data_IF_867188801754
#
_entry.id   IF_867188801754
#
_cell.length_a   1.000
_cell.length_b   1.000
_cell.length_c   1.000
_cell.angle_alpha   90.00
_cell.angle_beta   90.00
_cell.angle_gamma   90.00
#
_symmetry.space_group_name_H-M   'P 1'
#
loop_
_entity.id
_entity.type
_entity.pdbx_description
1 polymer ?
#
# COMPACT_ATOMS: atom_id res chain seq x y z
N UNK A 1 20.87 -37.54 -4.36
CA UNK A 1 19.76 -36.44 -3.91
C UNK A 1 18.64 -35.86 -4.54
N UNK A 2 17.83 -35.29 -4.09
CA UNK A 2 16.58 -35.35 -4.43
C UNK A 2 16.96 -33.72 -5.00
N UNK A 3 16.79 -33.64 -6.44
CA UNK A 3 17.05 -32.15 -7.16
C UNK A 3 15.87 -31.60 -6.76
N UNK A 4 15.92 -29.93 -6.61
CA UNK A 4 15.02 -28.99 -6.28
C UNK A 4 14.37 -28.92 -8.08
N UNK A 5 13.31 -29.71 -7.87
CA UNK A 5 12.01 -29.44 -9.06
C UNK A 5 11.81 -27.95 -9.03
N UNK A 6 12.22 -27.15 -9.71
CA UNK A 6 11.43 -25.94 -10.32
C UNK A 6 10.96 -25.85 -11.70
N UNK A 7 9.43 -25.67 -11.53
CA UNK A 7 9.18 -25.39 -12.39
C UNK A 7 9.20 -25.14 -13.64
N UNK A 8 9.05 -25.29 -15.11
CA UNK A 8 9.51 -24.39 -16.05
C UNK A 8 8.66 -22.86 -16.08
N UNK A 9 9.18 -21.50 -16.71
CA UNK A 9 8.50 -20.50 -16.90
C UNK A 9 7.32 -21.14 -17.34
N UNK A 10 6.45 -20.56 -16.47
CA UNK A 10 4.59 -20.24 -16.78
C UNK A 10 3.72 -21.76 -16.51
N UNK A 11 4.71 -22.74 -16.25
CA UNK A 11 4.39 -23.93 -16.45
C UNK A 11 3.39 -24.03 -15.36
N UNK A 12 3.27 -23.42 -13.61
CA UNK A 12 2.17 -23.38 -12.75
C UNK A 12 1.11 -22.51 -13.24
N UNK A 13 1.25 -21.62 -14.24
CA UNK A 13 -0.01 -20.74 -14.97
C UNK A 13 -0.96 -21.36 -15.44
N UNK A 14 -0.38 -22.06 -16.41
CA UNK A 14 -0.90 -23.25 -17.62
C UNK A 14 -1.87 -24.41 -16.45
N UNK A 15 -1.53 -24.33 -15.16
CA UNK A 15 -2.22 -25.60 -14.17
C UNK A 15 -3.88 -24.69 -13.34
N UNK A 16 -3.31 -23.03 -13.74
CA UNK A 16 -4.92 -22.83 -13.19
C UNK A 16 -6.11 -22.92 -13.77
N UNK A 17 -6.58 -22.74 -12.77
CA UNK A 17 -8.55 -22.73 -13.55
C UNK A 17 -8.43 -21.53 -14.74
N UNK A 18 -9.66 -21.06 -15.50
CA UNK A 18 -9.39 -19.99 -16.56
C UNK A 18 -9.44 -18.94 -15.18
N UNK A 19 -10.77 -19.12 -14.51
CA UNK A 19 -11.30 -17.65 -13.37
C UNK A 19 -9.68 -16.93 -12.85
N UNK A 20 -8.41 -17.85 -12.49
CA UNK A 20 -7.11 -18.08 -11.69
C UNK A 20 -6.27 -16.98 -12.68
N UNK A 21 -6.67 -17.57 -13.75
CA UNK A 21 -5.40 -17.42 -15.06
C UNK A 21 -5.80 -15.88 -15.36
N UNK A 22 -7.14 -15.28 -15.51
CA UNK A 22 -7.77 -14.45 -16.12
C UNK A 22 -7.53 -13.04 -14.27
N UNK A 23 -7.38 -13.66 -13.22
CA UNK A 23 -6.81 -12.75 -12.31
C UNK A 23 -5.64 -12.51 -12.03
N UNK A 24 -4.91 -13.43 -12.22
CA UNK A 24 -3.42 -13.19 -12.80
C UNK A 24 -3.02 -12.30 -12.72
N UNK A 25 -3.92 -12.49 -14.65
CA UNK A 25 -2.92 -11.20 -15.56
C UNK A 25 -3.43 -9.97 -15.24
N UNK A 26 -5.29 -9.74 -14.76
CA UNK A 26 -5.40 -8.62 -14.30
C UNK A 26 -4.25 -8.07 -13.19
N UNK A 27 -4.13 -8.13 -12.52
CA UNK A 27 -3.35 -8.24 -10.84
C UNK A 27 -1.66 -8.42 -11.49
N UNK A 28 -1.38 -8.81 -12.37
CA UNK A 28 0.27 -8.57 -12.85
C UNK A 28 0.82 -7.59 -12.79
N UNK A 29 0.46 -6.66 -13.59
CA UNK A 29 1.32 -5.33 -13.05
C UNK A 29 1.09 -4.59 -11.74
N UNK A 30 0.10 -4.79 -10.90
CA UNK A 30 -0.31 -4.39 -9.46
C UNK A 30 1.10 -5.44 -8.21
N UNK A 31 0.52 -6.68 -9.00
CA UNK A 31 2.00 -7.15 -8.53
C UNK A 31 3.81 -7.02 -8.39
N UNK A 32 3.65 -6.39 -10.16
CA UNK A 32 5.07 -6.23 -9.76
C UNK A 32 5.35 -4.90 -9.29
N UNK A 33 4.77 -3.99 -9.59
CA UNK A 33 4.67 -2.51 -8.70
C UNK A 33 4.67 -3.12 -7.41
N UNK A 34 3.81 -3.73 -6.74
CA UNK A 34 3.77 -4.14 -4.91
C UNK A 34 5.26 -4.90 -4.88
N UNK A 35 6.13 -5.94 -5.29
CA UNK A 35 7.49 -6.46 -5.40
C UNK A 35 8.12 -5.39 -5.80
N UNK A 36 7.97 -4.45 -6.87
CA UNK A 36 9.08 -3.55 -6.87
C UNK A 36 9.37 -2.79 -5.85
N UNK A 37 8.41 -1.80 -4.79
CA UNK A 37 7.95 -1.35 -4.13
C UNK A 37 8.60 -1.90 -2.29
N UNK A 38 7.98 -3.38 -2.36
CA UNK A 38 8.87 -3.99 -1.13
C UNK A 38 9.87 -4.49 -1.29
N UNK A 39 10.54 -4.40 -2.37
CA UNK A 39 12.13 -5.12 -2.21
C UNK A 39 12.78 -3.27 -2.49
N UNK A 40 12.33 -2.40 -2.96
CA UNK A 40 12.99 -0.94 -2.22
C UNK A 40 12.86 -1.13 -0.75
N UNK A 41 11.73 -1.02 0.06
CA UNK A 41 11.90 -0.92 1.46
C UNK A 41 12.51 -1.58 1.88
N UNK A 42 12.10 -2.87 1.45
CA UNK A 42 13.81 -3.82 2.35
C UNK A 42 14.94 -3.60 2.20
N UNK A 43 15.51 -2.43 1.13
CA UNK A 43 16.72 -2.35 0.81
C UNK A 43 16.90 -1.18 1.68
N UNK A 44 15.74 0.02 1.93
CA UNK A 44 16.17 0.76 2.94
C UNK A 44 16.47 0.20 4.11
N UNK A 45 15.31 -0.56 4.64
CA UNK A 45 15.32 -0.76 6.50
C UNK A 45 16.34 -1.92 6.33
N UNK A 46 17.49 -2.42 5.14
CA UNK A 46 18.83 -3.34 5.62
C UNK A 46 20.01 -2.47 5.71
N UNK A 47 19.77 -0.72 5.51
CA UNK A 47 20.65 -0.09 5.72
C UNK A 47 20.54 0.66 7.34
N UNK A 48 19.77 0.03 8.65
CA UNK A 48 19.76 0.35 9.31
C UNK A 48 20.63 -0.84 10.47
N UNK A 49 21.17 -0.74 11.43
CA UNK A 49 22.12 -1.17 12.24
C UNK A 49 21.21 -2.17 13.34
N UNK A 50 19.67 -2.09 12.84
CA UNK A 50 18.44 -2.72 13.74
C UNK A 50 17.76 -3.60 12.73
N UNK A 51 17.88 -5.01 13.31
CA UNK A 51 16.97 -5.73 12.62
C UNK A 51 15.45 -5.37 11.64
N UNK A 52 15.48 -5.80 10.22
CA UNK A 52 14.55 -5.94 9.79
C UNK A 52 13.14 -5.09 10.22
N UNK A 53 13.00 -6.08 10.90
CA UNK A 53 11.30 -6.36 11.21
C UNK A 53 11.48 -5.38 12.07
N UNK A 54 11.81 -4.77 13.07
CA UNK A 54 12.16 -3.42 13.57
C UNK A 54 11.59 -2.45 13.21
N UNK A 55 12.59 -2.02 12.17
CA UNK A 55 12.86 -1.04 11.25
C UNK A 55 11.32 -0.69 10.41
N UNK A 56 11.27 -1.72 10.13
CA UNK A 56 9.85 -2.12 9.29
C UNK A 56 8.20 -1.91 9.93
N UNK A 57 8.32 -2.17 11.41
CA UNK A 57 7.20 -2.15 12.41
C UNK A 57 7.45 -0.59 12.46
N UNK A 58 8.59 -0.05 13.08
CA UNK A 58 8.85 1.72 13.74
C UNK A 58 7.79 2.10 11.92
N UNK A 59 8.08 2.01 10.62
CA UNK A 59 7.82 2.83 10.06
C UNK A 59 6.25 2.61 9.66
N UNK A 60 5.58 1.29 9.65
CA UNK A 60 4.43 1.67 10.25
C UNK A 60 3.83 2.08 10.93
N UNK A 61 4.30 2.38 12.19
CA UNK A 61 3.48 2.78 12.97
C UNK A 61 3.84 4.44 12.60
N UNK A 62 4.64 4.71 12.03
CA UNK A 62 4.81 6.04 11.34
C UNK A 62 3.64 6.12 10.61
N UNK A 63 3.67 5.56 9.53
CA UNK A 63 2.73 5.63 8.55
C UNK A 63 1.53 5.20 8.83
N UNK A 64 1.05 5.00 9.91
CA UNK A 64 -0.16 5.21 10.31
C UNK A 64 -0.65 6.35 11.31
N UNK A 65 -0.11 6.83 11.94
CA UNK A 65 0.25 7.92 12.62
C UNK A 65 0.22 9.08 11.80
N UNK A 66 0.76 9.32 10.46
CA UNK A 66 0.89 10.42 9.84
C UNK A 66 -0.64 10.16 8.44
N UNK A 67 -1.16 9.00 8.71
CA UNK A 67 -2.73 8.71 8.03
C UNK A 67 -3.65 9.44 8.80
N UNK A 68 -3.72 9.06 10.13
CA UNK A 68 -4.29 9.55 11.24
C UNK A 68 -4.86 11.26 11.29
N UNK A 69 -2.76 11.75 11.52
CA UNK A 69 -2.87 13.18 11.57
C UNK A 69 -3.45 13.91 9.92
N UNK A 70 -3.02 13.30 9.04
CA UNK A 70 -3.87 13.87 7.63
C UNK A 70 -5.47 13.62 7.76
N UNK A 71 -5.95 12.59 8.19
CA UNK A 71 -7.17 12.50 8.09
C UNK A 71 -7.95 13.36 9.12
N UNK A 72 -7.12 13.92 10.27
CA UNK A 72 -8.03 14.55 11.34
C UNK A 72 -7.39 16.31 10.77
N UNK A 73 -6.58 16.61 9.92
CA UNK A 73 -6.46 17.72 9.34
C UNK A 73 -7.58 17.96 8.09
N UNK A 74 -7.94 17.11 7.17
CA UNK A 74 -9.17 17.00 6.25
C UNK A 74 -10.01 17.21 7.00
N UNK A 75 -10.46 16.50 8.52
CA UNK A 75 -11.89 16.52 8.57
C UNK A 75 -12.14 18.24 9.16
N UNK A 76 -10.90 18.62 10.41
CA UNK A 76 -10.96 20.33 10.05
C UNK A 76 -11.22 21.08 9.41
N UNK A 77 -10.75 20.95 8.22
CA UNK A 77 -10.75 22.00 6.99
C UNK A 77 -12.01 21.23 6.45
N UNK A 78 -12.78 20.45 6.38
CA UNK A 78 -14.20 20.70 5.70
C UNK A 78 -14.97 21.05 7.10
N UNK A 79 -14.94 21.00 8.06
CA UNK A 79 -15.45 21.79 9.54
C UNK A 79 -15.72 23.32 8.99
N UNK A 80 -14.62 23.75 8.85
CA UNK A 80 -13.93 25.03 8.76
C UNK A 80 -14.95 25.75 7.31
N UNK A 81 -14.93 24.86 6.34
CA UNK A 81 -15.31 25.09 5.16
C UNK A 81 -17.08 24.81 5.39
N UNK A 82 -17.74 24.07 5.77
CA UNK A 82 -18.75 24.01 5.98
C UNK A 82 -19.48 25.37 7.04
N UNK A 83 -18.60 26.02 8.06
CA UNK A 83 -19.19 26.54 8.79
C UNK A 83 -18.87 28.35 7.73
N UNK A 84 -17.68 28.03 7.35
CA UNK A 84 -18.03 29.61 6.43
C UNK A 84 -18.63 29.71 5.51
N UNK A 85 -19.55 28.58 4.89
CA UNK A 85 -20.81 28.48 4.01
C UNK A 85 -21.93 28.88 4.69
N UNK A 86 -21.92 28.08 6.10
CA UNK A 86 -23.54 28.38 6.96
C UNK A 86 -23.39 29.88 6.94
N UNK A 87 -22.11 30.67 7.36
CA UNK A 87 -21.82 32.43 7.85
C UNK A 87 -22.89 32.99 6.71
N UNK A 88 -21.94 32.65 5.24
CA UNK A 88 -22.30 33.69 4.21
C UNK A 88 -23.79 32.99 3.71
N UNK A 89 -23.80 32.05 3.82
CA UNK A 89 -25.62 32.15 3.33
C UNK A 89 -26.79 32.79 5.12
N UNK A 90 -26.61 33.08 5.82
CA UNK A 90 -26.97 33.85 6.63
C UNK A 90 -26.81 35.10 6.64
N UNK A 91 -25.52 35.41 6.25
CA UNK A 91 -25.44 37.36 5.51
C UNK A 91 -25.93 37.35 4.22
N UNK A 92 -25.96 36.62 3.64
CA UNK A 92 -26.63 37.01 2.29
C UNK A 92 -28.28 36.64 2.15
N UNK A 93 -29.08 36.92 3.83
CA UNK A 93 -30.26 36.91 3.78
C UNK A 93 -31.06 38.43 4.37
#
# INVERSE_FOLDING_TARGET
>A
MAGVVTPAEGEVFKRFNPDLQKRNLELREQRLKNNEEFVSKLIEYSKSDKPVWIVAAEAEKREKAEKLAKAAEQGTERETIREQMRRAQAEGK
#
